data_IF_333547856436
#
_entry.id   IF_333547856436
#
_cell.length_a   1.000
_cell.length_b   1.000
_cell.length_c   1.000
_cell.angle_alpha   90.00
_cell.angle_beta   90.00
_cell.angle_gamma   90.00
#
_symmetry.space_group_name_H-M   'P 1'
#
loop_
_entity.id
_entity.type
_entity.pdbx_description
1 polymer ?
#
# COMPACT_ATOMS: atom_id res chain seq x y z
N UNK A 1 -6.96 -16.03 -22.76
CA UNK A 1 -7.76 -15.30 -21.35
C UNK A 1 -7.15 -14.76 -20.61
N UNK A 2 -7.28 -13.27 -20.81
CA UNK A 2 -5.91 -12.12 -20.28
C UNK A 2 -6.68 -11.99 -18.92
N UNK A 3 -4.93 -11.85 -18.42
CA UNK A 3 -5.40 -11.03 -17.07
C UNK A 3 -5.88 -9.40 -17.05
N UNK A 4 -6.92 -9.31 -16.74
CA UNK A 4 -7.57 -7.84 -16.94
C UNK A 4 -7.25 -7.05 -15.74
N UNK A 5 -6.15 -7.28 -15.13
CA UNK A 5 -5.91 -5.85 -13.96
C UNK A 5 -5.48 -4.60 -14.80
N UNK A 6 -6.38 -3.74 -15.01
CA UNK A 6 -5.96 -2.17 -15.37
C UNK A 6 -4.84 -1.80 -14.61
N UNK A 7 -3.72 -1.54 -15.48
CA UNK A 7 -2.58 -0.83 -15.14
C UNK A 7 -2.56 0.48 -14.50
N UNK A 8 -2.85 0.66 -13.03
CA UNK A 8 -3.00 2.01 -12.61
C UNK A 8 -1.60 2.90 -12.34
N UNK A 9 -2.23 4.33 -13.46
CA UNK A 9 -1.01 5.31 -13.79
C UNK A 9 -1.02 6.04 -12.09
N UNK A 10 0.44 6.09 -11.86
CA UNK A 10 1.16 7.07 -10.79
C UNK A 10 -0.20 6.52 -9.89
N UNK A 11 0.14 5.44 -9.21
CA UNK A 11 -0.23 4.79 -7.71
C UNK A 11 0.03 5.77 -6.79
N UNK A 12 1.43 6.04 -6.90
CA UNK A 12 2.36 6.37 -5.72
C UNK A 12 1.74 8.42 -5.53
N UNK A 13 0.86 8.17 -6.06
CA UNK A 13 0.45 9.79 -5.98
C UNK A 13 -0.47 9.68 -4.94
N UNK A 14 -1.14 8.53 -4.88
CA UNK A 14 -2.17 8.23 -3.59
C UNK A 14 -2.08 9.41 -2.34
N UNK A 15 -0.34 9.07 -1.74
CA UNK A 15 -0.38 9.32 -0.58
C UNK A 15 -0.48 11.22 -0.64
N UNK A 16 0.54 11.77 -1.74
CA UNK A 16 -0.16 13.17 -2.09
C UNK A 16 -1.42 13.47 -1.95
N UNK A 17 -2.27 12.86 -2.35
CA UNK A 17 -4.28 12.77 -2.52
C UNK A 17 -4.76 12.77 -1.12
N UNK A 18 -4.23 12.19 -0.37
CA UNK A 18 -4.76 12.01 1.03
C UNK A 18 -4.38 13.30 1.54
N UNK A 19 -3.18 13.36 1.66
CA UNK A 19 -2.72 14.59 2.52
C UNK A 19 -2.98 15.87 2.22
N UNK A 20 -3.43 15.92 0.96
CA UNK A 20 -4.29 17.02 0.72
C UNK A 20 -5.95 17.42 1.13
N UNK A 21 -6.56 16.31 1.49
CA UNK A 21 -7.82 15.84 1.86
C UNK A 21 -7.84 15.57 3.43
N UNK A 22 -6.55 16.19 4.11
CA UNK A 22 -6.43 16.68 5.31
C UNK A 22 -6.47 15.21 6.01
N UNK A 23 -5.70 13.63 5.42
CA UNK A 23 -5.55 12.32 6.34
C UNK A 23 -4.21 12.53 6.39
N UNK A 24 -3.80 12.49 7.97
CA UNK A 24 -2.72 12.10 8.13
C UNK A 24 -2.55 10.55 8.72
N UNK A 25 -1.16 10.38 8.70
CA UNK A 25 -0.80 9.09 9.50
C UNK A 25 -1.28 7.69 8.41
N UNK A 26 -1.93 8.27 7.10
CA UNK A 26 -1.70 6.84 6.18
C UNK A 26 -0.58 6.74 5.82
N UNK A 27 0.17 5.53 5.54
CA UNK A 27 0.95 5.31 5.07
C UNK A 27 1.45 4.40 3.98
N UNK A 28 1.58 5.39 2.37
CA UNK A 28 1.25 4.36 1.99
C UNK A 28 3.35 3.71 1.21
N UNK A 29 3.02 2.50 1.11
CA UNK A 29 4.42 1.49 0.75
C UNK A 29 4.63 1.03 -0.71
N UNK A 30 5.55 1.48 -1.44
CA UNK A 30 5.66 1.16 -2.83
C UNK A 30 7.09 0.38 -2.99
N UNK A 31 7.04 -0.69 -3.91
CA UNK A 31 8.30 -1.43 -4.21
C UNK A 31 9.28 -0.61 -4.82
N UNK A 32 11.05 -1.07 -4.85
CA UNK A 32 11.31 -0.12 -5.84
C UNK A 32 12.13 1.02 -4.72
N UNK A 33 11.64 1.18 -3.69
CA UNK A 33 12.34 2.49 -2.60
C UNK A 33 13.98 1.38 -2.31
N UNK A 34 14.60 2.20 -2.52
CA UNK A 34 16.00 1.79 -1.38
C UNK A 34 16.34 2.91 -0.58
N UNK A 35 16.83 2.22 0.66
CA UNK A 35 17.62 3.74 1.93
C UNK A 35 18.40 3.14 2.24
N UNK A 36 19.62 3.57 2.30
CA UNK A 36 21.00 3.65 3.03
C UNK A 36 20.60 4.27 4.67
N UNK A 37 21.60 3.26 5.07
CA UNK A 37 21.05 3.96 6.47
C UNK A 37 22.34 2.90 7.56
N UNK A 38 23.23 3.78 8.32
CA UNK A 38 24.36 3.52 8.88
C UNK A 38 25.54 2.99 8.01
N UNK A 39 24.86 2.70 6.77
CA UNK A 39 26.09 1.89 6.02
C UNK A 39 25.35 0.75 4.92
N UNK A 40 24.29 0.23 5.78
CA UNK A 40 23.18 -0.73 5.04
C UNK A 40 22.35 -0.33 4.16
N UNK A 41 22.59 -0.78 3.18
CA UNK A 41 21.18 -0.65 2.52
C UNK A 41 19.99 -1.56 2.59
N UNK A 42 18.70 -1.12 2.62
CA UNK A 42 17.20 -1.49 2.93
C UNK A 42 16.74 -1.42 1.45
N UNK A 43 16.74 -2.71 0.49
CA UNK A 43 15.92 -2.64 -0.24
C UNK A 43 14.42 -2.73 -0.24
N UNK A 44 13.26 -2.01 -0.96
CA UNK A 44 11.90 -2.39 -1.02
C UNK A 44 11.43 -1.47 0.47
N UNK A 45 11.97 -0.54 0.87
CA UNK A 45 12.28 0.29 2.45
C UNK A 45 10.67 0.49 2.47
N UNK A 46 10.47 0.86 4.17
CA UNK A 46 9.50 0.37 4.55
C UNK A 46 8.31 -0.91 4.70
N UNK A 47 8.69 -1.95 3.74
CA UNK A 47 8.05 -3.31 3.32
C UNK A 47 8.45 -4.03 4.46
N UNK A 48 9.48 -3.61 5.13
CA UNK A 48 9.63 -4.75 6.26
C UNK A 48 10.45 -6.46 5.72
N UNK A 49 10.78 -6.65 4.50
CA UNK A 49 10.95 -7.91 3.91
C UNK A 49 11.41 -6.91 2.71
N UNK A 50 12.66 -7.28 1.80
CA UNK A 50 13.13 -6.95 0.48
C UNK A 50 11.96 -7.76 -0.53
N UNK A 51 11.37 -8.59 0.07
CA UNK A 51 10.08 -9.30 -1.04
C UNK A 51 8.61 -9.12 -0.31
N UNK A 52 7.59 -8.33 -0.02
CA UNK A 52 6.81 -8.30 0.48
C UNK A 52 5.86 -8.46 -0.43
N UNK A 53 5.05 -10.43 -0.30
CA UNK A 53 3.64 -10.77 -1.01
C UNK A 53 3.04 -10.68 0.36
N UNK A 54 1.81 -9.94 -0.48
CA UNK A 54 0.58 -10.31 1.04
C UNK A 54 -0.02 -12.03 0.70
N UNK A 55 0.44 -12.90 1.86
CA UNK A 55 -0.21 -14.35 2.06
C UNK A 55 -2.01 -13.97 1.09
N UNK A 56 -2.11 -14.86 0.47
CA UNK A 56 -3.49 -15.34 0.17
C UNK A 56 -4.03 -15.58 1.72
N UNK A 57 -4.91 -15.10 2.06
CA UNK A 57 -5.81 -15.65 3.69
C UNK A 57 -5.78 -16.98 3.79
N UNK A 58 -4.80 -18.35 2.99
CA UNK A 58 -4.37 -19.25 3.92
C UNK A 58 -3.06 -19.57 3.63
N UNK A 59 -2.05 -18.40 3.66
CA UNK A 59 -0.54 -18.12 3.59
C UNK A 59 0.14 -17.56 4.58
N UNK A 60 -0.24 -18.24 6.11
CA UNK A 60 0.43 -17.39 7.15
C UNK A 60 2.08 -17.48 6.99
N UNK A 61 2.92 -18.50 5.82
CA UNK A 61 3.89 -18.65 5.80
C UNK A 61 4.80 -17.85 5.11
N UNK A 62 4.88 -17.17 4.67
CA UNK A 62 5.37 -15.95 3.60
C UNK A 62 6.41 -17.02 2.68
N UNK A 63 5.93 -18.51 2.39
CA UNK A 63 6.54 -19.06 1.25
C UNK A 63 6.42 -18.95 -0.08
N UNK A 64 7.49 -18.42 -1.01
CA UNK A 64 7.14 -18.01 -2.21
C UNK A 64 6.85 -19.51 -3.51
N UNK A 65 6.41 -20.72 -3.21
CA UNK A 65 6.45 -21.99 -3.22
C UNK A 65 5.46 -22.00 -4.54
N UNK A 66 4.45 -21.18 -4.52
CA UNK A 66 3.04 -21.74 -4.81
C UNK A 66 2.31 -20.48 -5.60
N UNK A 67 3.44 -19.73 -6.64
CA UNK A 67 2.74 -18.27 -7.71
C UNK A 67 4.00 -18.31 -8.62
N UNK A 68 3.52 -19.22 -9.87
CA UNK A 68 4.11 -18.97 -10.84
C UNK A 68 4.17 -17.89 -12.16
N UNK A 69 4.08 -16.55 -11.43
CA UNK A 69 3.65 -15.85 -11.82
C UNK A 69 4.76 -14.49 -11.06
N UNK A 70 5.52 -13.91 -11.63
CA UNK A 70 6.66 -12.71 -11.40
C UNK A 70 6.47 -12.32 -9.85
N UNK A 71 7.94 -12.50 -9.38
CA UNK A 71 8.32 -12.36 -7.80
C UNK A 71 8.25 -10.45 -7.70
N UNK A 72 7.56 -9.82 -8.24
CA UNK A 72 7.43 -8.73 -8.03
C UNK A 72 6.69 -8.11 -6.56
N UNK A 73 7.30 -7.55 -5.94
CA UNK A 73 6.76 -7.10 -4.60
C UNK A 73 5.66 -6.10 -5.01
N UNK A 74 4.81 -6.12 -3.61
CA UNK A 74 3.52 -5.63 -4.38
C UNK A 74 3.20 -4.35 -3.10
N UNK A 75 2.73 -3.04 -3.11
CA UNK A 75 2.31 -1.87 -3.00
C UNK A 75 1.26 -1.99 -2.13
N UNK A 76 1.22 -1.43 -0.91
CA UNK A 76 -0.23 -1.59 0.20
C UNK A 76 -0.22 0.16 1.27
N UNK A 77 -1.38 0.09 1.65
CA UNK A 77 -1.57 1.14 2.57
C UNK A 77 -2.03 0.81 3.81
N UNK A 78 -0.76 1.30 4.66
CA UNK A 78 -1.12 1.56 6.13
C UNK A 78 -2.14 2.35 6.74
N UNK A 79 -3.50 2.06 7.88
CA UNK A 79 -4.21 2.99 8.46
C UNK A 79 -4.26 2.62 9.94
N UNK A 80 -4.31 3.29 10.76
CA UNK A 80 -4.22 2.79 11.87
C UNK A 80 -5.40 3.45 12.58
N UNK A 81 -5.96 2.94 13.73
CA UNK A 81 -7.12 3.58 14.51
C UNK A 81 -6.38 3.78 15.76
N UNK A 82 -5.89 4.77 16.40
CA UNK A 82 -4.98 4.79 17.64
C UNK A 82 -6.62 5.50 18.90
N UNK A 83 -5.54 4.94 19.67
CA UNK A 83 -6.64 5.51 20.95
C UNK A 83 -6.81 6.96 20.99
N UNK A 84 -8.07 7.02 21.12
CA UNK A 84 -8.85 8.39 21.35
C UNK A 84 -9.84 8.74 19.72
N UNK A 85 -9.51 7.77 18.76
CA UNK A 85 -10.20 7.89 17.26
C UNK A 85 -11.50 7.89 17.79
N UNK A 86 -13.00 8.46 17.21
CA UNK A 86 -14.15 8.08 17.40
C UNK A 86 -14.16 8.11 15.83
N UNK A 87 -15.77 7.27 16.38
CA UNK A 87 -16.33 7.03 14.75
C UNK A 87 -16.61 8.11 13.52
N UNK A 88 -17.06 9.43 14.12
CA UNK A 88 -16.56 10.31 13.12
C UNK A 88 -15.38 10.31 12.45
N UNK A 89 -14.24 10.28 13.02
CA UNK A 89 -13.31 10.51 12.29
C UNK A 89 -13.12 9.60 11.82
N UNK A 90 -13.40 7.95 11.76
CA UNK A 90 -12.91 6.73 11.01
C UNK A 90 -13.94 7.04 10.30
N UNK A 91 -15.50 7.31 10.06
CA UNK A 91 -16.59 7.21 8.77
C UNK A 91 -15.71 8.72 8.11
N UNK A 92 -14.96 10.23 8.25
CA UNK A 92 -14.63 11.14 7.78
C UNK A 92 -13.42 10.48 6.89
N UNK A 93 -12.78 9.70 7.44
CA UNK A 93 -11.52 9.36 6.95
C UNK A 93 -12.14 7.67 5.64
N UNK A 94 -13.02 6.99 6.03
CA UNK A 94 -13.80 6.59 4.96
C UNK A 94 -14.39 7.09 3.55
N UNK A 95 -14.99 8.40 4.22
CA UNK A 95 -15.68 9.13 2.66
C UNK A 95 -15.08 9.84 2.10
N UNK A 96 -13.42 10.71 2.53
CA UNK A 96 -12.32 11.21 1.82
C UNK A 96 -11.35 10.18 1.35
N UNK A 97 -11.40 8.85 1.53
CA UNK A 97 -10.51 7.78 0.93
C UNK A 97 -11.13 6.95 -0.36
N UNK A 98 -12.82 6.98 0.14
CA UNK A 98 -13.25 6.65 -1.03
C UNK A 98 -13.34 7.57 -2.46
N UNK A 99 -13.66 8.88 -2.27
CA UNK A 99 -13.81 9.77 -3.02
C UNK A 99 -11.77 9.75 -4.09
N UNK A 100 -10.56 9.82 -3.31
CA UNK A 100 -9.33 9.64 -3.66
C UNK A 100 -9.37 7.89 -4.48
N UNK A 101 -9.72 7.14 -4.04
CA UNK A 101 -9.89 5.75 -4.58
C UNK A 101 -10.53 5.82 -6.36
N UNK A 102 -11.97 6.38 -5.88
CA UNK A 102 -12.52 6.50 -7.02
C UNK A 102 -11.89 7.68 -8.13
N UNK A 103 -11.23 8.46 -8.20
CA UNK A 103 -9.99 9.15 -8.68
C UNK A 103 -9.57 8.78 -9.18
N UNK A 104 -8.63 7.76 -8.66
CA UNK A 104 -7.59 6.83 -9.42
C UNK A 104 -8.17 5.77 -10.07
N UNK A 105 -9.40 5.10 -9.83
CA UNK A 105 -9.82 4.00 -10.34
C UNK A 105 -10.69 4.39 -11.26
N UNK A 106 -11.21 5.40 -11.74
CA UNK A 106 -11.94 5.88 -12.84
C UNK A 106 -11.70 7.01 -13.63
N UNK A 107 -9.90 7.45 -13.53
CA UNK A 107 -9.10 7.72 -14.41
C UNK A 107 -8.42 6.56 -15.17
#
# INVERSE_FOLDING_TARGET
MGDTRKKFKNVDIIGSMLFQRNISGARCVFPGKTQNIDGYQFTNWCQHSSHYFPSSEKDVTNQAENVGLQSQSIPYLNIAVALGFNRRDVTTFLERFSKVLDTLLNN
#
